data_IF_531576895750
#
_entry.id   IF_531576895750
#
_cell.length_a   1.000
_cell.length_b   1.000
_cell.length_c   1.000
_cell.angle_alpha   90.00
_cell.angle_beta   90.00
_cell.angle_gamma   90.00
#
_symmetry.space_group_name_H-M   'P 1'
#
loop_
_entity.id
_entity.type
_entity.pdbx_description
1 polymer ?
#
# COMPACT_ATOMS: atom_id res chain seq x y z
N UNK A 1 8.13 -55.43 0.25
CA UNK A 1 9.13 -54.10 0.57
C UNK A 1 10.01 -54.98 1.91
N UNK A 2 11.60 -54.32 1.96
CA UNK A 2 12.61 -54.75 2.84
C UNK A 2 11.31 -53.96 4.02
N UNK A 3 11.93 -54.56 4.85
CA UNK A 3 11.69 -53.39 6.27
C UNK A 3 12.95 -52.37 6.26
N UNK A 4 12.92 -51.19 6.88
CA UNK A 4 14.16 -50.13 7.15
C UNK A 4 14.80 -50.73 8.37
N UNK A 5 16.33 -50.65 7.33
CA UNK A 5 17.39 -50.88 9.03
C UNK A 5 17.31 -49.92 9.74
N UNK A 6 17.70 -50.25 10.74
CA UNK A 6 17.58 -49.29 12.02
C UNK A 6 18.69 -47.81 11.34
N UNK A 7 19.40 -47.88 10.58
CA UNK A 7 19.92 -46.61 9.77
C UNK A 7 19.15 -45.95 9.17
N UNK A 8 18.28 -46.55 8.17
CA UNK A 8 17.33 -45.91 7.81
C UNK A 8 16.44 -45.43 8.45
N UNK A 9 15.69 -46.15 10.02
CA UNK A 9 14.63 -45.80 10.24
C UNK A 9 15.18 -44.13 11.37
N UNK A 10 16.61 -44.18 11.58
CA UNK A 10 17.16 -42.48 12.13
C UNK A 10 17.39 -41.63 11.22
N UNK A 11 17.76 -42.09 10.08
CA UNK A 11 17.78 -40.91 8.98
C UNK A 11 16.17 -40.39 8.68
N UNK A 12 14.98 -41.43 8.85
CA UNK A 12 13.66 -40.80 8.29
C UNK A 12 13.13 -40.37 9.62
N UNK A 13 13.43 -40.49 10.51
CA UNK A 13 13.08 -39.78 12.01
C UNK A 13 14.00 -38.01 12.56
N UNK A 14 15.24 -38.16 12.15
CA UNK A 14 15.55 -37.13 11.74
C UNK A 14 15.15 -36.28 10.92
N UNK A 15 14.63 -36.57 9.71
CA UNK A 15 14.21 -36.03 8.64
C UNK A 15 12.48 -35.34 9.21
N UNK A 16 12.10 -35.78 9.49
CA UNK A 16 10.65 -35.81 10.05
C UNK A 16 11.05 -34.54 11.06
N UNK A 17 11.54 -35.20 11.96
CA UNK A 17 11.68 -33.77 12.74
C UNK A 17 12.17 -32.47 12.33
N UNK A 18 13.21 -32.38 11.34
CA UNK A 18 13.73 -31.23 10.92
C UNK A 18 12.43 -30.50 10.17
N UNK A 19 11.92 -31.08 9.04
CA UNK A 19 10.93 -31.05 8.69
C UNK A 19 9.38 -30.54 9.13
N UNK A 20 9.23 -31.00 10.58
CA UNK A 20 7.76 -30.19 10.99
C UNK A 20 8.73 -29.26 11.88
N UNK A 21 9.75 -28.95 11.87
CA UNK A 21 10.17 -27.96 13.06
C UNK A 21 10.37 -26.70 11.78
N UNK A 22 10.58 -26.92 10.31
CA UNK A 22 10.87 -25.59 9.62
C UNK A 22 8.95 -25.40 9.62
N UNK A 23 8.47 -26.18 9.12
CA UNK A 23 7.14 -26.09 8.63
C UNK A 23 6.24 -25.19 10.26
N UNK A 24 6.38 -25.80 11.20
CA UNK A 24 6.45 -25.32 12.17
C UNK A 24 6.43 -23.85 12.69
N UNK A 25 7.68 -23.07 12.05
CA UNK A 25 8.40 -21.99 12.29
C UNK A 25 8.09 -21.50 10.86
N UNK A 26 7.54 -22.04 9.90
CA UNK A 26 7.37 -20.96 8.41
C UNK A 26 6.06 -20.72 8.95
N UNK A 27 4.99 -21.67 9.47
CA UNK A 27 3.65 -20.72 9.62
C UNK A 27 3.59 -19.95 10.76
N UNK A 28 4.68 -20.23 12.11
CA UNK A 28 4.66 -18.68 12.72
C UNK A 28 5.00 -17.67 12.39
N UNK A 29 6.06 -17.65 11.77
CA UNK A 29 6.59 -16.28 10.52
C UNK A 29 5.38 -15.63 9.92
N UNK A 30 4.64 -16.91 9.12
CA UNK A 30 3.49 -16.12 8.22
C UNK A 30 2.72 -15.42 9.24
N UNK A 31 2.01 -15.93 10.15
CA UNK A 31 1.32 -15.19 10.87
C UNK A 31 1.32 -14.17 11.62
N UNK A 32 2.62 -13.97 12.33
CA UNK A 32 3.36 -12.85 12.37
C UNK A 32 3.76 -12.03 11.44
N UNK A 33 4.00 -12.13 10.27
CA UNK A 33 4.38 -11.09 9.13
C UNK A 33 2.76 -10.20 9.09
N UNK A 34 1.96 -11.80 8.80
CA UNK A 34 0.61 -11.18 8.82
C UNK A 34 -0.26 -9.92 10.06
N UNK A 35 0.07 -10.45 11.22
CA UNK A 35 0.01 -9.03 12.37
C UNK A 35 0.69 -8.15 11.87
N UNK A 36 1.94 -7.83 11.87
CA UNK A 36 2.58 -6.83 12.22
C UNK A 36 2.33 -6.32 10.50
N UNK A 37 1.97 -6.69 9.56
CA UNK A 37 1.09 -5.73 8.48
C UNK A 37 -0.43 -5.31 8.67
N UNK A 38 -1.10 -5.90 9.62
CA UNK A 38 -2.04 -5.07 10.14
C UNK A 38 -1.96 -3.57 11.00
N UNK A 39 -0.78 -3.94 11.61
CA UNK A 39 0.10 -3.20 13.09
C UNK A 39 0.24 -1.94 12.17
N UNK A 40 0.35 -2.16 10.93
CA UNK A 40 1.64 -0.85 10.31
C UNK A 40 1.19 -0.55 9.05
N UNK A 41 0.13 -1.04 8.22
CA UNK A 41 -1.11 -0.46 7.33
C UNK A 41 -2.04 0.05 8.00
N UNK A 42 -1.68 1.76 8.25
CA UNK A 42 -3.09 1.95 8.08
C UNK A 42 -3.82 2.06 7.31
N UNK A 43 -5.35 2.08 7.37
CA UNK A 43 -6.02 2.38 6.10
C UNK A 43 -5.86 3.85 5.60
N UNK A 44 -5.26 4.58 6.18
CA UNK A 44 -5.10 6.20 6.02
C UNK A 44 -4.13 6.86 4.92
N UNK A 45 -3.47 6.39 4.51
CA UNK A 45 -3.16 7.14 3.10
C UNK A 45 -3.92 7.15 2.13
N UNK A 46 -4.53 6.40 1.75
CA UNK A 46 -5.78 6.23 0.50
C UNK A 46 -6.52 7.23 0.62
N UNK A 47 -7.02 7.58 1.58
CA UNK A 47 -8.13 8.57 1.63
C UNK A 47 -8.03 9.99 1.73
N UNK A 48 -6.52 9.95 2.36
CA UNK A 48 -5.78 11.34 2.49
C UNK A 48 -5.38 11.40 1.07
N UNK A 49 -4.93 10.79 0.18
CA UNK A 49 -4.22 10.93 -1.18
C UNK A 49 -5.56 11.33 -2.31
N UNK A 50 -6.58 10.35 -2.24
CA UNK A 50 -7.76 10.56 -2.66
C UNK A 50 -8.62 12.34 -2.48
N UNK A 51 -8.25 12.57 -1.46
CA UNK A 51 -8.38 13.98 -1.00
C UNK A 51 -7.71 14.78 -1.98
N UNK A 52 -6.57 14.67 -1.06
CA UNK A 52 -5.70 15.46 -1.79
C UNK A 52 -5.44 15.73 -3.68
N UNK A 53 -6.04 14.67 -4.10
CA UNK A 53 -5.98 14.43 -5.84
C UNK A 53 -7.32 14.96 -6.17
N UNK A 54 -8.20 14.69 -5.67
CA UNK A 54 -9.41 14.92 -6.06
C UNK A 54 -10.31 16.69 -5.30
N UNK A 55 -9.31 17.53 -4.82
CA UNK A 55 -9.65 19.01 -4.44
C UNK A 55 -8.72 19.24 -6.40
N UNK A 56 -9.91 19.59 -7.02
CA UNK A 56 -9.16 20.45 -8.33
C UNK A 56 -8.41 21.56 -7.64
N UNK A 57 -7.22 21.58 -7.79
CA UNK A 57 -6.29 23.14 -7.97
C UNK A 57 -6.98 24.61 -8.54
N UNK A 58 -8.23 24.96 -8.13
CA UNK A 58 -8.00 25.81 -8.37
C UNK A 58 -7.64 27.20 -7.00
N UNK A 59 -6.75 27.52 -7.79
CA UNK A 59 -5.68 28.40 -7.33
C UNK A 59 -6.68 29.93 -7.67
N UNK A 60 -6.49 30.71 -5.68
CA UNK A 60 -7.27 31.96 -5.74
C UNK A 60 -6.77 32.20 -7.09
N UNK A 61 -5.63 32.16 -7.86
CA UNK A 61 -4.98 33.11 -8.73
C UNK A 61 -5.73 33.25 -10.05
N UNK A 62 -6.76 32.16 -10.31
CA UNK A 62 -7.34 31.47 -11.58
C UNK A 62 -8.39 32.99 -12.16
N UNK A 63 -8.24 33.44 -11.05
CA UNK A 63 -9.41 34.66 -11.39
C UNK A 63 -8.48 35.89 -11.90
N UNK A 64 -8.03 36.17 -12.89
CA UNK A 64 -7.81 37.53 -13.24
C UNK A 64 -8.73 38.47 -13.04
N UNK A 65 -8.43 39.29 -12.12
CA UNK A 65 -9.40 40.71 -11.87
C UNK A 65 -9.01 42.31 -12.56
N UNK A 66 -9.65 42.46 -13.62
CA UNK A 66 -9.00 44.16 -13.68
C UNK A 66 -9.65 44.91 -12.87
N UNK A 67 -8.72 46.17 -12.54
CA UNK A 67 -9.69 47.34 -12.03
C UNK A 67 -9.51 48.10 -13.40
N UNK A 68 -10.76 48.67 -13.74
CA UNK A 68 -10.94 49.59 -14.72
C UNK A 68 -11.79 50.92 -13.66
N UNK A 69 -11.27 52.07 -13.70
CA UNK A 69 -11.95 52.87 -12.80
C UNK A 69 -12.34 52.74 -11.09
N UNK A 70 -13.29 52.73 -10.84
CA UNK A 70 -14.23 52.12 -9.67
C UNK A 70 -14.74 50.43 -9.78
N UNK A 71 -14.84 50.15 -11.12
CA UNK A 71 -15.33 49.03 -11.69
C UNK A 71 -14.46 47.10 -11.84
N UNK A 72 -14.58 46.36 -11.06
CA UNK A 72 -14.07 45.28 -11.09
C UNK A 72 -14.45 44.65 -12.16
N UNK A 73 -13.31 44.20 -12.74
CA UNK A 73 -13.74 42.89 -14.48
C UNK A 73 -13.21 41.77 -13.77
N UNK A 74 -13.76 40.44 -14.09
CA UNK A 74 -13.18 39.26 -14.16
C UNK A 74 -13.17 38.77 -15.13
N UNK A 75 -11.99 38.42 -15.39
CA UNK A 75 -11.75 37.80 -17.25
C UNK A 75 -12.37 36.71 -17.02
N UNK A 76 -13.26 35.85 -18.26
CA UNK A 76 -14.06 34.83 -18.20
C UNK A 76 -13.55 33.77 -18.92
N UNK A 77 -12.97 34.05 -19.90
CA UNK A 77 -12.24 33.34 -21.08
C UNK A 77 -10.76 34.33 -21.48
N UNK A 78 -9.87 33.20 -21.90
CA UNK A 78 -9.03 33.73 -22.49
C UNK A 78 -8.64 33.97 -24.01
N UNK A 79 -9.16 33.18 -25.10
CA UNK A 79 -9.65 32.71 -25.68
C UNK A 79 -9.57 34.71 -26.68
N UNK A 80 -7.69 34.40 -27.47
CA UNK A 80 -8.16 35.49 -28.94
C UNK A 80 -9.29 35.08 -29.41
N UNK A 81 -10.06 35.73 -29.94
CA UNK A 81 -10.58 35.74 -31.53
C UNK A 81 -9.32 36.14 -32.56
N UNK A 82 -9.36 34.59 -33.60
CA UNK A 82 -8.61 35.11 -34.50
C UNK A 82 -9.40 35.61 -35.85
#
# INVERSE_FOLDING_TARGET
>A
MKSPSEHERRLIAMFDSFSKTVARNFSRNLKRAKDNAVKHYSEEPVDYLLTLLSYEDRYPSDRFVLYADELSCVVHSETLYN
#
